data_IF_260588785738
#
_entry.id   IF_260588785738
#
_cell.length_a   1.000
_cell.length_b   1.000
_cell.length_c   1.000
_cell.angle_alpha   90.00
_cell.angle_beta   90.00
_cell.angle_gamma   90.00
#
_symmetry.space_group_name_H-M   'P 1'
#
loop_
_entity.id
_entity.type
_entity.pdbx_description
1 polymer ?
#
# COMPACT_ATOMS: atom_id res chain seq x y z
N UNK A 1 7.25 12.80 22.70
CA UNK A 1 6.48 11.48 22.36
C UNK A 1 7.39 10.64 21.95
N UNK A 2 7.35 9.34 22.56
CA UNK A 2 8.33 8.85 22.60
C UNK A 2 8.37 8.10 21.69
N UNK A 3 10.17 8.16 20.86
CA UNK A 3 10.15 8.22 19.60
C UNK A 3 10.41 6.65 18.99
N UNK A 4 10.18 5.49 20.15
CA UNK A 4 9.91 4.02 19.78
C UNK A 4 8.43 3.93 19.70
N UNK A 5 7.27 4.49 19.75
CA UNK A 5 5.77 4.75 20.05
C UNK A 5 5.73 4.70 18.68
N UNK A 6 6.29 5.73 17.74
CA UNK A 6 5.94 6.23 16.80
C UNK A 6 6.67 5.40 15.50
N UNK A 7 8.08 4.60 16.00
CA UNK A 7 8.68 3.74 14.71
C UNK A 7 7.69 2.51 14.85
N UNK A 8 7.10 2.39 16.18
CA UNK A 8 5.88 0.76 15.62
C UNK A 8 5.01 1.39 15.56
N UNK A 9 4.35 2.28 15.42
CA UNK A 9 2.83 2.70 14.62
C UNK A 9 3.11 2.57 13.18
N UNK A 10 4.77 3.10 12.75
CA UNK A 10 4.85 3.17 11.51
C UNK A 10 5.32 1.62 10.65
N UNK A 11 5.65 0.95 11.57
CA UNK A 11 5.47 -0.62 11.22
C UNK A 11 4.23 -1.58 11.00
N UNK A 12 3.80 -0.95 12.24
CA UNK A 12 2.34 -1.04 11.67
C UNK A 12 1.50 -1.35 10.96
N UNK A 13 2.00 0.22 10.45
CA UNK A 13 1.06 0.97 9.37
C UNK A 13 1.63 -0.28 8.04
N UNK A 14 2.62 0.35 7.72
CA UNK A 14 2.70 -0.34 6.49
C UNK A 14 2.91 -1.86 6.63
N UNK A 15 2.59 -2.16 7.57
CA UNK A 15 2.30 -4.05 7.39
C UNK A 15 0.91 -4.22 7.34
N UNK A 16 -0.24 -3.41 7.78
CA UNK A 16 -1.51 -3.41 7.63
C UNK A 16 -1.33 -2.74 5.76
N UNK A 17 -0.88 -1.41 5.44
CA UNK A 17 -1.20 -1.64 3.73
C UNK A 17 -0.63 -2.43 2.63
N UNK A 18 0.96 -2.93 2.89
CA UNK A 18 1.15 -4.34 2.60
C UNK A 18 -0.29 -5.32 2.44
N UNK A 19 -0.80 -5.91 3.90
CA UNK A 19 -1.39 -6.78 3.62
C UNK A 19 -2.87 -6.17 2.90
N UNK A 20 -3.46 -5.34 3.09
CA UNK A 20 -4.43 -4.63 2.08
C UNK A 20 -4.56 -4.22 0.84
N UNK A 21 -3.07 -4.05 -0.10
CA UNK A 21 -3.01 -4.47 -1.16
C UNK A 21 -2.86 -5.77 -1.68
N UNK A 22 -2.25 -6.53 -1.27
CA UNK A 22 -2.05 -8.06 -1.43
C UNK A 22 -3.17 -8.51 -1.77
N UNK A 23 -4.29 -8.30 -0.33
CA UNK A 23 -5.56 -8.75 -0.56
C UNK A 23 -6.78 -8.31 -1.89
N UNK A 24 -6.40 -6.25 -1.81
CA UNK A 24 -6.84 -5.87 -3.08
C UNK A 24 -6.50 -6.41 -4.13
N UNK A 25 -5.17 -6.82 -4.50
CA UNK A 25 -4.89 -7.70 -6.16
C UNK A 25 -5.31 -8.82 -5.86
N UNK A 26 -5.25 -9.72 -4.85
CA UNK A 26 -6.09 -10.86 -5.25
C UNK A 26 -7.38 -10.72 -5.91
N UNK A 27 -8.23 -9.95 -4.55
CA UNK A 27 -9.35 -10.13 -4.84
C UNK A 27 -9.69 -9.48 -6.88
N UNK A 28 -8.68 -8.99 -7.25
CA UNK A 28 -8.97 -8.27 -8.70
C UNK A 28 -8.66 -9.41 -10.07
N UNK A 29 -7.98 -10.74 -9.22
CA UNK A 29 -7.60 -11.19 -10.35
C UNK A 29 -8.09 -12.44 -9.76
N UNK A 30 -8.84 -13.07 -8.68
CA UNK A 30 -9.22 -14.60 -8.12
C UNK A 30 -10.55 -15.49 -8.86
N UNK A 31 -11.18 -14.43 -9.54
CA UNK A 31 -12.86 -14.44 -9.74
C UNK A 31 -13.26 -14.72 -11.30
N UNK A 32 -12.19 -13.90 -11.74
CA UNK A 32 -12.68 -14.01 -13.31
C UNK A 32 -11.33 -14.52 -14.29
N UNK A 33 -10.81 -15.28 -14.39
CA UNK A 33 -9.53 -15.81 -14.96
C UNK A 33 -9.66 -16.23 -16.52
N UNK A 34 -10.99 -15.87 -17.05
CA UNK A 34 -11.90 -16.13 -18.57
C UNK A 34 -12.14 -15.28 -19.23
N UNK A 35 -12.20 -14.21 -18.59
CA UNK A 35 -12.81 -12.84 -18.99
C UNK A 35 -11.86 -12.08 -19.80
N UNK A 36 -11.14 -11.87 -21.02
CA UNK A 36 -10.36 -11.59 -21.30
C UNK A 36 -10.93 -9.90 -22.31
N UNK A 37 -12.34 -9.89 -22.26
CA UNK A 37 -12.57 -8.18 -22.21
C UNK A 37 -12.62 -7.73 -21.21
N UNK A 38 -12.60 -7.79 -20.00
CA UNK A 38 -12.29 -7.26 -18.71
C UNK A 38 -11.39 -7.12 -18.54
N UNK A 39 -10.00 -7.89 -18.88
CA UNK A 39 -8.82 -7.89 -18.65
C UNK A 39 -7.96 -6.18 -18.50
N UNK A 40 -8.37 -5.61 -19.48
CA UNK A 40 -8.00 -4.18 -19.04
C UNK A 40 -8.24 -3.54 -18.35
N UNK A 41 -9.11 -3.43 -18.10
CA UNK A 41 -10.08 -2.37 -16.99
C UNK A 41 -9.85 -3.08 -15.16
N UNK A 42 -9.16 -4.58 -15.06
CA UNK A 42 -8.59 -4.40 -14.26
C UNK A 42 -6.77 -4.54 -14.01
N UNK A 43 -6.36 -4.79 -15.26
CA UNK A 43 -5.29 -3.58 -15.66
C UNK A 43 -4.88 -2.19 -14.88
N UNK A 44 -6.12 -1.29 -15.14
CA UNK A 44 -6.23 -0.13 -14.39
C UNK A 44 -6.84 -0.48 -13.03
N UNK A 45 -7.54 -0.95 -12.78
CA UNK A 45 -7.79 -1.46 -11.17
C UNK A 45 -6.70 -1.56 -10.58
N UNK A 46 -5.81 -2.46 -10.79
CA UNK A 46 -4.39 -2.92 -10.48
C UNK A 46 -3.79 -1.69 -10.21
N UNK A 47 -3.48 -1.22 -10.95
CA UNK A 47 -2.80 -0.33 -11.31
C UNK A 47 -2.64 0.95 -10.13
N UNK A 48 -4.18 1.66 -10.18
CA UNK A 48 -5.06 2.61 -8.92
C UNK A 48 -4.47 1.96 -7.69
N UNK A 49 -4.75 0.30 -7.70
CA UNK A 49 -4.66 0.09 -5.68
C UNK A 49 -3.38 0.20 -5.84
N UNK A 50 -2.41 -0.14 -6.80
CA UNK A 50 -0.67 -0.14 -5.93
C UNK A 50 -0.34 1.65 -6.25
N UNK A 51 -0.87 2.45 -7.19
CA UNK A 51 -0.74 3.97 -6.99
C UNK A 51 -1.15 4.31 -5.65
N UNK A 52 -2.49 4.05 -5.40
CA UNK A 52 -2.68 4.27 -3.65
C UNK A 52 -1.67 4.12 -2.64
N UNK A 53 -1.57 2.60 -3.37
CA UNK A 53 -1.16 2.14 -1.99
C UNK A 53 0.61 2.29 -1.89
N UNK A 54 0.94 3.06 -2.75
CA UNK A 54 2.74 3.52 -2.86
C UNK A 54 1.95 5.08 -2.43
N UNK A 55 1.09 5.72 -2.72
CA UNK A 55 1.06 7.49 -1.91
C UNK A 55 1.06 6.93 -0.39
N UNK A 56 0.18 5.95 0.11
CA UNK A 56 0.25 5.71 1.35
C UNK A 56 1.86 5.50 2.36
N UNK A 57 2.42 4.75 1.37
CA UNK A 57 3.77 3.96 1.66
C UNK A 57 4.75 5.44 1.99
N UNK A 58 4.18 6.59 0.80
CA UNK A 58 5.22 7.63 0.87
C UNK A 58 4.79 8.69 1.85
N UNK A 59 3.52 8.55 1.96
CA UNK A 59 2.77 9.61 3.46
C UNK A 59 3.72 8.73 4.35
N UNK A 60 3.48 7.80 4.51
CA UNK A 60 4.21 7.03 5.70
C UNK A 60 5.65 7.07 6.14
N UNK A 61 6.53 7.24 5.04
CA UNK A 61 7.56 7.52 4.80
C UNK A 61 8.39 8.74 5.24
N UNK A 62 7.17 9.63 4.48
CA UNK A 62 7.16 11.02 4.37
C UNK A 62 7.13 11.47 5.90
N UNK A 63 6.48 10.92 7.05
CA UNK A 63 6.21 10.99 8.49
C UNK A 63 7.28 10.71 9.17
N UNK A 64 7.75 9.80 8.47
CA UNK A 64 9.51 8.89 9.42
C UNK A 64 10.56 9.93 8.75
N UNK A 65 10.62 9.63 7.95
CA UNK A 65 11.83 11.01 7.53
C UNK A 65 12.05 11.93 7.73
N UNK A 66 10.95 12.77 8.42
CA UNK A 66 11.00 14.02 9.30
C UNK A 66 11.44 13.96 10.20
N UNK A 67 12.03 12.75 10.70
CA UNK A 67 12.67 12.83 12.27
C UNK A 67 14.03 12.58 11.84
N UNK A 68 14.59 11.34 10.40
CA UNK A 68 16.02 11.15 10.23
C UNK A 68 16.94 12.37 9.92
N UNK A 69 16.16 13.89 10.00
CA UNK A 69 17.21 15.00 9.29
C UNK A 69 17.16 15.79 10.64
N UNK A 70 17.05 15.43 11.55
CA UNK A 70 17.72 16.21 12.68
C UNK A 70 18.95 16.05 13.85
N UNK A 71 19.61 14.73 12.98
CA UNK A 71 21.05 14.24 13.35
C UNK A 71 22.00 15.19 12.63
#
# INVERSE_FOLDING_TARGET
MNNTIKKVSAYILISLVLLTTTVAVLEIWGIHLFDIKAIFWRLMQSLLVIFCSSAVLLFIFAVILKEKKEE
#
